data_IF_384457038059
#
_entry.id   IF_384457038059
#
_cell.length_a   1.000
_cell.length_b   1.000
_cell.length_c   1.000
_cell.angle_alpha   90.00
_cell.angle_beta   90.00
_cell.angle_gamma   90.00
#
_symmetry.space_group_name_H-M   'P 1'
#
loop_
_entity.id
_entity.type
_entity.pdbx_description
1 polymer ?
#
# COMPACT_ATOMS: atom_id res chain seq x y z
N UNK A 1 -4.74 -7.57 14.70
CA UNK A 1 -5.61 -7.82 13.23
C UNK A 1 -5.09 -8.84 13.06
N UNK A 2 -6.14 -10.01 12.64
CA UNK A 2 -5.94 -11.35 12.45
C UNK A 2 -6.57 -11.31 10.82
N UNK A 3 -5.48 -12.18 10.57
CA UNK A 3 -5.54 -12.43 8.82
C UNK A 3 -6.74 -12.32 8.36
N UNK A 4 -7.81 -12.86 9.02
CA UNK A 4 -9.47 -12.72 7.87
C UNK A 4 -9.82 -11.35 8.42
N UNK A 5 -9.34 -10.30 9.09
CA UNK A 5 -9.59 -8.75 9.03
C UNK A 5 -8.71 -8.23 7.91
N UNK A 6 -7.34 -8.46 7.90
CA UNK A 6 -6.76 -7.80 6.91
C UNK A 6 -7.37 -7.74 5.91
N UNK A 7 -7.36 -9.61 5.67
CA UNK A 7 -8.15 -10.23 4.28
C UNK A 7 -9.09 -9.00 3.67
N UNK A 8 -10.03 -9.12 4.52
CA UNK A 8 -11.38 -8.38 4.64
C UNK A 8 -11.01 -6.63 4.35
N UNK A 9 -10.14 -6.13 4.75
CA UNK A 9 -9.53 -4.65 4.32
C UNK A 9 -9.49 -4.72 3.26
N UNK A 10 -8.23 -5.20 2.80
CA UNK A 10 -7.87 -4.89 1.37
C UNK A 10 -8.31 -5.36 0.40
N UNK A 11 -9.79 -6.16 0.59
CA UNK A 11 -10.49 -6.81 -0.36
C UNK A 11 -11.55 -5.38 -0.29
N UNK A 12 -12.20 -5.30 0.21
CA UNK A 12 -13.48 -4.34 0.58
C UNK A 12 -13.44 -3.18 1.45
N UNK A 13 -12.50 -2.68 2.11
CA UNK A 13 -12.35 -1.52 2.61
C UNK A 13 -11.26 -0.19 2.27
N UNK A 14 -10.21 -0.61 1.84
CA UNK A 14 -9.28 -0.32 1.56
C UNK A 14 -9.89 0.98 0.05
N UNK A 15 -9.14 1.90 0.43
CA UNK A 15 -9.84 3.05 -0.39
C UNK A 15 -8.55 2.93 -1.84
N UNK A 16 -9.05 2.76 -2.98
CA UNK A 16 -7.75 2.91 -3.79
C UNK A 16 -8.11 4.17 -4.97
N UNK A 17 -7.89 5.16 -3.77
CA UNK A 17 -8.21 6.88 -4.67
C UNK A 17 -6.52 6.66 -5.09
N UNK A 18 -5.38 6.15 -4.60
CA UNK A 18 -4.37 6.08 -4.93
C UNK A 18 -3.41 4.77 -4.65
N UNK A 19 -1.94 4.71 -5.22
CA UNK A 19 -1.21 3.49 -5.00
C UNK A 19 -0.68 3.04 -3.75
N UNK A 20 -1.02 3.74 -3.12
CA UNK A 20 0.03 4.02 -1.73
C UNK A 20 -0.52 3.22 -0.55
N UNK A 21 -2.26 2.78 -0.42
CA UNK A 21 -2.11 1.59 0.63
C UNK A 21 -1.42 0.54 0.24
N UNK A 22 -2.05 -0.41 -1.22
CA UNK A 22 -1.41 -1.32 -1.38
C UNK A 22 -0.25 -1.48 -1.74
N UNK A 23 0.44 -0.77 -2.02
CA UNK A 23 1.90 -0.90 -2.12
C UNK A 23 3.08 -0.63 -0.56
N UNK A 24 2.58 0.15 0.46
CA UNK A 24 2.78 -0.27 1.73
C UNK A 24 2.60 -1.06 2.05
N UNK A 25 1.27 -2.15 2.06
CA UNK A 25 1.34 -2.98 2.45
C UNK A 25 1.95 -4.04 1.88
N UNK A 26 2.09 -4.99 1.18
CA UNK A 26 2.93 -5.39 0.37
C UNK A 26 4.36 -5.25 0.43
N UNK A 27 5.16 -3.74 0.53
CA UNK A 27 6.37 -3.52 1.01
C UNK A 27 6.79 -4.38 2.41
N UNK A 28 5.89 -3.92 3.36
CA UNK A 28 5.76 -4.39 4.90
C UNK A 28 5.55 -5.69 4.96
N UNK A 29 4.51 -6.46 4.36
CA UNK A 29 4.56 -8.26 4.03
C UNK A 29 5.98 -8.92 3.75
N UNK A 30 6.65 -7.94 2.33
CA UNK A 30 7.78 -8.45 2.21
C UNK A 30 8.61 -8.49 2.95
N UNK A 31 9.13 -7.13 3.82
CA UNK A 31 10.06 -6.80 4.29
C UNK A 31 10.06 -7.08 6.00
N UNK A 32 9.43 -8.41 6.15
CA UNK A 32 8.92 -8.76 7.85
C UNK A 32 8.63 -8.33 8.42
N UNK A 33 7.69 -7.28 7.90
CA UNK A 33 6.48 -6.71 8.69
C UNK A 33 7.16 -5.34 9.48
N UNK A 34 8.03 -4.88 9.01
CA UNK A 34 8.90 -3.53 9.57
C UNK A 34 9.33 -3.10 8.40
N UNK A 35 9.05 -1.84 8.07
CA UNK A 35 10.06 -0.82 7.06
C UNK A 35 10.00 0.48 7.68
N UNK A 36 11.23 1.36 7.26
CA UNK A 36 11.31 2.19 7.25
C UNK A 36 10.48 3.73 6.30
N UNK A 37 10.61 4.70 6.63
CA UNK A 37 9.55 6.10 6.05
C UNK A 37 10.45 5.92 4.55
N UNK A 38 11.55 5.70 4.54
CA UNK A 38 13.04 5.70 3.63
C UNK A 38 12.08 4.77 2.20
N UNK A 39 12.38 3.75 3.01
CA UNK A 39 12.18 2.30 2.51
C UNK A 39 11.11 2.72 1.56
N UNK A 40 9.73 2.98 2.63
CA UNK A 40 8.46 2.79 1.84
C UNK A 40 7.94 3.51 0.69
N UNK A 41 8.79 4.54 0.99
CA UNK A 41 9.07 5.88 0.10
C UNK A 41 9.60 5.55 -1.10
N UNK A 42 10.96 5.06 -1.39
CA UNK A 42 11.21 4.35 -2.27
C UNK A 42 10.52 3.11 -3.18
N UNK A 43 9.83 2.21 -2.48
CA UNK A 43 9.02 1.78 -3.32
C UNK A 43 7.74 2.03 -3.85
N UNK A 44 7.38 3.62 -3.17
CA UNK A 44 6.04 3.96 -3.79
C UNK A 44 6.65 4.69 -5.10
N UNK A 45 8.07 5.29 -5.14
CA UNK A 45 8.58 5.99 -6.31
C UNK A 45 8.58 4.92 -7.25
N UNK A 46 9.07 3.77 -6.78
CA UNK A 46 9.49 2.85 -8.02
C UNK A 46 8.00 2.72 -9.05
N UNK A 47 6.86 2.22 -8.33
CA UNK A 47 5.44 2.71 -9.26
C UNK A 47 5.26 3.54 -9.70
N UNK A 48 5.56 5.01 -9.19
CA UNK A 48 5.08 5.95 -9.59
C UNK A 48 6.76 7.08 -9.53
N UNK A 49 7.16 7.01 -10.66
CA UNK A 49 8.77 7.79 -10.43
C UNK A 49 8.63 9.61 -10.44
N UNK A 50 7.80 9.89 -10.67
CA UNK A 50 6.92 11.31 -10.46
C UNK A 50 7.70 12.11 -9.30
N UNK A 51 7.70 11.77 -8.24
CA UNK A 51 7.51 12.84 -6.92
C UNK A 51 7.78 12.02 -6.01
N UNK A 52 9.40 12.23 -5.54
CA UNK A 52 10.22 11.46 -4.83
C UNK A 52 9.79 12.23 -3.01
N UNK A 53 10.00 13.82 -3.46
CA UNK A 53 9.51 14.23 -1.88
C UNK A 53 7.94 14.11 -1.49
N UNK A 54 7.41 14.21 -2.66
CA UNK A 54 5.85 13.90 -2.17
C UNK A 54 5.57 12.73 -1.79
N UNK A 55 6.19 11.53 -2.12
CA UNK A 55 5.68 10.38 -1.25
C UNK A 55 6.32 10.13 -0.36
N UNK A 56 7.54 10.59 0.26
CA UNK A 56 7.73 10.88 1.51
C UNK A 56 7.12 11.63 3.04
N UNK A 57 6.22 12.47 2.04
CA UNK A 57 5.30 12.84 3.05
C UNK A 57 3.96 12.32 2.92
N UNK A 58 3.79 11.85 1.96
CA UNK A 58 2.76 10.90 2.11
C UNK A 58 2.49 9.60 2.73
N UNK A 59 3.77 9.04 2.61
CA UNK A 59 4.08 8.02 3.65
C UNK A 59 3.79 8.15 5.08
N UNK A 60 4.43 9.56 5.36
CA UNK A 60 4.40 9.61 6.82
C UNK A 60 3.57 10.04 7.45
N UNK A 61 2.72 11.12 6.74
CA UNK A 61 0.98 11.93 6.66
C UNK A 61 -0.09 11.36 6.60
N UNK A 62 -0.28 10.77 5.60
CA UNK A 62 -1.85 10.27 4.71
C UNK A 62 -1.52 8.52 5.21
N UNK A 63 -0.74 8.07 4.30
CA UNK A 63 -1.21 6.42 4.29
C UNK A 63 -0.84 5.71 5.54
N UNK A 64 0.06 6.02 6.55
CA UNK A 64 0.80 5.69 7.54
C UNK A 64 -0.88 5.77 8.38
N UNK A 65 -0.95 7.21 8.96
CA UNK A 65 -1.94 7.37 9.59
C UNK A 65 -3.17 6.73 9.27
N UNK A 66 -4.14 6.37 8.07
CA UNK A 66 -4.77 5.45 7.59
C UNK A 66 -4.67 4.05 7.85
N UNK A 67 -3.04 3.34 8.00
CA UNK A 67 -3.49 2.35 8.20
C UNK A 67 -3.26 2.02 9.71
N UNK A 68 -2.48 2.97 10.40
CA UNK A 68 -2.28 3.01 11.88
C UNK A 68 -4.07 3.59 12.62
N UNK A 69 -4.90 4.24 12.18
CA UNK A 69 -6.21 4.27 12.02
C UNK A 69 -6.81 3.14 12.14
N UNK A 70 -6.57 2.04 11.38
CA UNK A 70 -7.35 0.99 10.75
C UNK A 70 -7.06 -0.13 11.84
N UNK A 71 -5.63 0.32 12.60
CA UNK A 71 -5.06 -0.62 13.52
C UNK A 71 -4.29 -1.79 12.81
N UNK A 72 -3.67 -1.33 11.48
CA UNK A 72 -3.14 -2.16 10.88
C UNK A 72 -1.46 -2.09 10.73
N UNK A 73 -1.00 -1.04 10.99
CA UNK A 73 0.23 -0.73 11.14
C UNK A 73 0.84 -0.05 12.46
N UNK A 74 1.68 -0.07 13.36
CA UNK A 74 2.36 1.08 14.34
C UNK A 74 3.33 1.35 13.77
N UNK A 75 3.65 2.88 14.68
CA UNK A 75 4.38 3.94 13.95
C UNK A 75 5.46 4.06 15.09
N UNK A 76 6.50 3.67 14.99
CA UNK A 76 7.67 3.93 16.22
C UNK A 76 8.55 4.36 15.54
N UNK A 77 8.46 5.97 15.50
CA UNK A 77 9.98 7.29 14.89
C UNK A 77 9.52 6.93 13.40
N UNK A 78 10.45 6.91 12.80
CA UNK A 78 10.50 6.64 11.19
C UNK A 78 10.38 5.38 10.60
N UNK A 79 9.85 4.29 11.55
CA UNK A 79 9.48 2.79 11.19
C UNK A 79 7.84 2.79 11.37
N UNK A 80 7.66 1.83 10.71
CA UNK A 80 6.37 1.36 10.58
C UNK A 80 6.29 0.05 10.65
N UNK A 81 5.41 -0.83 11.31
CA UNK A 81 5.31 -2.05 11.53
C UNK A 81 4.32 -2.87 11.81
N UNK A 82 3.97 -3.61 10.71
CA UNK A 82 3.09 -4.44 10.85
C UNK A 82 2.18 -5.09 11.30
N UNK A 83 0.84 -4.77 12.34
CA UNK A 83 0.71 -5.21 14.07
C UNK A 83 0.30 -6.62 13.32
N UNK A 84 0.38 -7.43 14.33
CA UNK A 84 0.31 -9.09 14.10
C UNK A 84 1.04 -9.96 12.99
N UNK A 85 1.92 -9.51 12.03
CA UNK A 85 2.43 -10.20 11.44
C UNK A 85 3.05 -11.64 11.53
N UNK A 86 3.39 -11.30 13.10
CA UNK A 86 4.42 -12.83 13.42
C UNK A 86 3.09 -13.98 13.28
N UNK A 87 2.39 -13.65 14.10
CA UNK A 87 0.43 -14.74 14.09
C UNK A 87 0.60 -14.77 12.02
N UNK A 88 0.61 -14.31 11.24
CA UNK A 88 0.37 -14.77 9.86
C UNK A 88 1.16 -15.84 9.31
N UNK A 89 0.92 -16.99 9.00
CA UNK A 89 1.58 -17.92 8.40
C UNK A 89 2.61 -17.32 7.15
N UNK A 90 3.24 -18.38 6.62
CA UNK A 90 3.86 -18.24 5.04
C UNK A 90 2.87 -18.15 3.97
N UNK A 91 2.11 -18.54 4.09
CA UNK A 91 0.67 -18.98 2.97
C UNK A 91 0.00 -17.70 3.53
N UNK A 92 -0.45 -17.54 4.45
CA UNK A 92 -1.18 -15.91 4.71
C UNK A 92 -0.97 -14.57 4.08
N UNK A 93 0.57 -15.14 4.21
CA UNK A 93 1.31 -13.58 3.91
C UNK A 93 1.49 -13.78 2.82
N UNK A 94 1.59 -14.80 2.16
CA UNK A 94 1.99 -14.90 0.40
C UNK A 94 0.58 -14.74 -0.15
N UNK A 95 -0.54 -15.26 0.09
CA UNK A 95 -2.15 -14.03 -0.41
C UNK A 95 -2.41 -12.66 0.29
N UNK A 96 -1.80 -12.48 0.89
CA UNK A 96 -2.05 -10.76 1.34
C UNK A 96 -1.20 -9.87 0.12
N UNK A 97 -0.10 -10.63 0.02
CA UNK A 97 1.07 -9.52 -1.32
C UNK A 97 -0.17 -9.76 -2.48
N UNK A 98 -0.17 -11.57 -2.54
CA UNK A 98 -1.18 -11.45 -4.18
C UNK A 98 -2.40 -10.43 -3.86
N UNK A 99 -3.55 -10.78 -2.96
CA UNK A 99 -4.33 -9.64 -3.29
C UNK A 99 -3.85 -7.96 -2.90
N UNK A 100 -3.29 -8.06 -2.56
CA UNK A 100 -2.73 -6.38 -2.53
C UNK A 100 -1.91 -5.72 -4.22
N UNK A 101 -1.61 -6.60 -4.76
CA UNK A 101 -1.04 -6.76 -6.44
C UNK A 101 -2.15 -6.74 -7.65
N UNK A 102 -3.02 -7.43 -6.73
CA UNK A 102 -4.22 -7.26 -7.76
C UNK A 102 -5.22 -5.86 -7.51
N UNK A 103 -5.33 -5.70 -6.21
CA UNK A 103 -5.74 -4.14 -6.36
C UNK A 103 -4.46 -3.22 -6.60
N UNK A 104 -3.99 -3.30 -6.63
CA UNK A 104 -3.01 -2.28 -7.34
C UNK A 104 -2.95 -2.24 -9.06
N UNK A 105 -3.15 -3.22 -9.19
CA UNK A 105 -2.90 -3.48 -10.91
C UNK A 105 -4.04 -2.98 -11.45
N UNK A 106 -5.46 -3.43 -10.86
CA UNK A 106 -6.75 -2.74 -10.89
C UNK A 106 -7.03 -1.18 -10.92
N UNK A 107 -6.33 -0.47 -10.35
CA UNK A 107 -6.32 0.88 -10.21
C UNK A 107 -5.42 1.27 -11.11
N UNK A 108 -4.04 0.34 -11.41
CA UNK A 108 -3.48 1.05 -12.76
C UNK A 108 -3.76 1.41 -13.65
N UNK A 109 -4.13 0.03 -14.45
CA UNK A 109 -5.15 -0.44 -15.63
C UNK A 109 -6.58 1.07 -15.42
N UNK A 110 -7.27 1.10 -14.54
CA UNK A 110 -8.07 2.23 -14.22
C UNK A 110 -7.43 3.37 -14.69
N UNK A 111 -6.74 3.87 -13.92
CA UNK A 111 -5.65 5.05 -14.49
C UNK A 111 -5.70 5.24 -15.71
N UNK A 112 -4.53 4.45 -16.26
CA UNK A 112 -4.26 4.25 -17.20
C UNK A 112 -4.91 4.24 -18.62
N UNK A 113 -6.28 3.64 -18.22
CA UNK A 113 -7.72 3.85 -19.14
C UNK A 113 -8.27 5.26 -18.92
N UNK A 114 -8.40 5.79 -18.29
CA UNK A 114 -8.95 7.01 -17.79
C UNK A 114 -8.12 8.23 -18.54
N UNK A 115 -6.76 8.23 -17.89
CA UNK A 115 -5.74 8.79 -19.01
C UNK A 115 -5.57 8.70 -20.93
N UNK A 116 -6.00 7.69 -21.07
CA UNK A 116 -5.88 7.44 -22.76
C UNK A 116 -7.16 7.62 -22.82
N UNK A 117 -8.72 7.98 -22.36
CA UNK A 117 -9.74 8.19 -23.38
C UNK A 117 -9.86 9.72 -23.10
N UNK A 118 -9.08 10.45 -21.98
CA UNK A 118 -8.78 11.61 -21.98
C UNK A 118 -8.35 12.61 -22.42
N UNK A 119 -6.62 11.82 -23.65
CA UNK A 119 -5.69 12.09 -24.36
C UNK A 119 -6.87 12.12 -25.77
N UNK A 120 -7.31 11.21 -25.89
CA UNK A 120 -8.43 10.55 -27.06
C UNK A 120 -9.26 11.55 -27.40
N UNK A 121 -10.39 11.87 -26.10
CA UNK A 121 -11.02 13.50 -26.41
C UNK A 121 -10.57 14.83 -26.82
N UNK A 122 -9.30 15.15 -26.32
CA UNK A 122 -8.65 16.22 -26.41
C UNK A 122 -8.20 16.28 -27.67
N UNK A 123 -7.68 15.18 -28.64
CA UNK A 123 -7.13 15.30 -29.65
C UNK A 123 -8.37 15.51 -31.17
#
# INVERSE_FOLDING_TARGET
MHFSDLKDFILNRMRMSHIYQPVMLMTLLKEGGVASIETLSKKLLIEDKSQQEYYGNITRNMVGRVLNNHGIVQKDGKIFKLKDYETYTEDQRIELIQICQEKLNEYIEKRDKRIFEHRRKSA
#
